data_IF_574105402314
#
_entry.id   IF_574105402314
#
_cell.length_a   1.000
_cell.length_b   1.000
_cell.length_c   1.000
_cell.angle_alpha   90.00
_cell.angle_beta   90.00
_cell.angle_gamma   90.00
#
_symmetry.space_group_name_H-M   'P 1'
#
loop_
_entity.id
_entity.type
_entity.pdbx_description
1 polymer ?
#
# COMPACT_ATOMS: atom_id res chain seq x y z
N UNK A 1 11.24 22.81 33.21
CA UNK A 1 12.82 21.59 32.79
C UNK A 1 12.33 19.98 32.29
N UNK A 2 10.70 19.80 32.80
CA UNK A 2 10.89 18.42 32.18
C UNK A 2 10.54 18.18 30.94
N UNK A 3 9.18 19.42 30.57
CA UNK A 3 8.89 19.33 29.27
C UNK A 3 10.01 19.24 27.97
N UNK A 4 10.98 20.02 28.42
CA UNK A 4 12.46 20.41 27.02
C UNK A 4 13.19 19.00 26.93
N UNK A 5 12.73 18.17 27.93
CA UNK A 5 13.44 16.82 28.35
C UNK A 5 12.93 15.83 27.41
N UNK A 6 11.71 15.69 27.63
CA UNK A 6 10.74 14.58 26.73
C UNK A 6 10.76 15.14 24.99
N UNK A 7 10.58 16.67 24.63
CA UNK A 7 10.58 16.53 23.17
C UNK A 7 12.46 16.25 22.88
N UNK A 8 13.51 16.56 23.81
CA UNK A 8 15.09 16.05 23.27
C UNK A 8 14.87 14.61 22.90
N UNK A 9 14.03 13.92 23.40
CA UNK A 9 13.86 11.89 24.21
C UNK A 9 13.39 11.67 22.66
N UNK A 10 12.26 12.59 22.00
CA UNK A 10 11.50 11.98 20.80
C UNK A 10 11.79 11.96 19.96
N UNK A 11 13.04 12.86 19.31
CA UNK A 11 14.21 13.45 18.31
C UNK A 11 14.82 12.44 17.89
N UNK A 12 15.71 12.04 19.05
CA UNK A 12 16.63 10.91 19.31
C UNK A 12 16.38 9.48 18.58
N UNK A 13 14.74 9.09 18.45
CA UNK A 13 14.10 7.58 18.46
C UNK A 13 14.73 7.59 17.04
N UNK A 14 15.28 5.87 16.75
CA UNK A 14 15.47 5.43 15.04
C UNK A 14 13.85 5.24 14.85
N UNK A 15 13.79 5.70 13.50
CA UNK A 15 12.55 6.15 12.62
C UNK A 15 12.39 4.75 11.97
N UNK A 16 11.58 3.90 11.94
CA UNK A 16 10.90 2.71 10.90
C UNK A 16 9.90 3.73 10.01
N UNK A 17 9.90 3.21 8.41
CA UNK A 17 9.04 4.21 7.48
C UNK A 17 8.24 3.14 7.16
N UNK A 18 6.70 3.24 6.72
CA UNK A 18 5.99 2.32 6.49
C UNK A 18 5.37 3.01 5.60
N UNK A 19 5.76 2.84 4.14
CA UNK A 19 4.47 3.48 3.08
C UNK A 19 3.27 2.67 2.60
N UNK A 20 2.25 2.75 3.19
CA UNK A 20 1.25 2.43 2.32
C UNK A 20 0.06 2.69 1.73
N UNK A 21 -0.71 2.38 0.86
CA UNK A 21 -2.10 2.39 0.57
C UNK A 21 -3.06 2.37 1.91
N UNK A 22 -4.01 2.86 1.97
CA UNK A 22 -4.91 3.07 2.47
C UNK A 22 -6.64 2.97 1.86
N UNK A 23 -7.04 1.87 2.66
CA UNK A 23 -6.95 1.24 3.98
C UNK A 23 -7.26 -0.60 4.07
N UNK A 24 -6.06 -1.29 2.95
CA UNK A 24 -6.55 -2.61 2.97
C UNK A 24 -6.38 -3.11 4.22
N UNK A 25 -6.90 -4.26 5.05
CA UNK A 25 -5.95 -5.06 6.28
C UNK A 25 -4.68 -5.52 6.10
N UNK A 26 -4.69 -5.96 5.06
CA UNK A 26 -2.98 -6.17 4.79
C UNK A 26 -2.31 -4.77 5.16
N UNK A 27 -2.94 -3.58 4.67
CA UNK A 27 -1.61 -2.27 5.29
C UNK A 27 -1.34 -2.40 6.52
N UNK A 28 -2.69 -2.64 7.15
CA UNK A 28 -2.61 -1.87 8.87
C UNK A 28 -2.12 -3.48 9.41
N UNK A 29 -2.00 -5.08 9.02
CA UNK A 29 -1.38 -6.13 9.16
C UNK A 29 0.17 -5.88 9.07
N UNK A 30 0.82 -5.42 8.29
CA UNK A 30 2.17 -4.79 7.79
C UNK A 30 2.60 -3.56 8.77
N UNK A 31 1.39 -3.07 8.94
CA UNK A 31 2.37 -1.53 10.03
C UNK A 31 2.04 -2.40 11.66
N UNK A 32 1.35 -2.99 12.03
CA UNK A 32 1.39 -4.17 12.91
C UNK A 32 2.25 -4.47 13.43
N UNK A 33 2.68 -5.17 12.38
CA UNK A 33 3.91 -6.21 12.12
C UNK A 33 5.61 -5.45 12.72
N UNK A 34 5.40 -4.55 11.78
CA UNK A 34 6.84 -3.71 11.90
C UNK A 34 6.70 -3.02 12.95
N UNK A 35 5.45 -2.54 13.87
CA UNK A 35 5.49 -1.61 15.37
C UNK A 35 5.93 -2.78 16.45
N UNK A 36 5.40 -4.04 15.88
CA UNK A 36 5.74 -4.83 17.29
C UNK A 36 6.86 -5.21 16.91
N UNK A 37 7.43 -5.75 15.93
CA UNK A 37 9.04 -6.45 15.47
C UNK A 37 9.78 -5.44 15.52
N UNK A 38 9.95 -3.95 15.60
CA UNK A 38 10.91 -2.71 16.04
C UNK A 38 10.96 -1.92 16.88
N UNK A 39 10.63 -3.02 18.72
CA UNK A 39 10.15 -2.14 19.97
C UNK A 39 10.89 -0.66 20.05
N UNK A 40 12.03 -0.73 19.76
CA UNK A 40 12.90 0.63 19.81
C UNK A 40 12.57 1.59 18.82
N UNK A 41 12.07 1.23 17.79
CA UNK A 41 12.02 2.37 16.93
C UNK A 41 10.39 2.87 17.00
N UNK A 42 10.31 4.34 16.86
CA UNK A 42 8.97 4.79 16.43
C UNK A 42 8.97 4.87 14.60
N UNK A 43 7.55 4.15 14.44
CA UNK A 43 7.22 3.76 13.23
C UNK A 43 6.42 4.80 12.69
N UNK A 44 6.99 5.64 11.46
CA UNK A 44 6.48 6.07 11.25
C UNK A 44 5.52 6.41 9.47
N UNK A 45 4.53 6.06 10.00
CA UNK A 45 3.10 5.67 8.49
C UNK A 45 2.78 6.26 7.92
N UNK A 46 3.47 6.21 6.48
CA UNK A 46 3.13 6.87 5.33
C UNK A 46 2.09 6.51 4.99
N UNK A 47 0.89 7.46 4.53
CA UNK A 47 -0.86 6.81 4.12
C UNK A 47 -0.60 7.46 2.80
N UNK A 48 -0.47 6.93 1.69
CA UNK A 48 -0.46 7.62 0.52
C UNK A 48 -2.19 7.14 0.01
N UNK A 49 -2.81 8.52 -0.64
CA UNK A 49 -4.16 9.18 -0.93
C UNK A 49 -4.35 8.01 -2.10
N UNK A 50 -5.53 7.70 -1.42
CA UNK A 50 -6.63 6.97 -2.50
C UNK A 50 -7.45 7.66 -3.40
N UNK A 51 -7.59 7.89 -4.42
CA UNK A 51 -8.93 8.61 -5.14
C UNK A 51 -10.30 7.24 -4.49
N UNK A 52 -11.54 8.12 -4.35
CA UNK A 52 -12.35 7.18 -3.89
C UNK A 52 -13.79 7.91 -4.65
N UNK A 53 -14.77 6.76 -5.25
CA UNK A 53 -15.54 7.34 -5.60
C UNK A 53 -16.80 6.53 -4.81
N UNK A 54 -17.86 7.52 -3.93
CA UNK A 54 -18.51 7.09 -3.58
C UNK A 54 -20.06 7.05 -3.62
N UNK A 55 -19.65 7.71 -4.97
CA UNK A 55 -21.17 7.70 -5.77
C UNK A 55 -21.97 6.40 -6.79
N UNK A 56 -20.74 5.44 -6.62
CA UNK A 56 -21.13 4.14 -7.36
C UNK A 56 -21.34 2.87 -6.18
N UNK A 57 -22.41 1.95 -5.89
CA UNK A 57 -21.89 0.79 -5.33
C UNK A 57 -21.08 -0.14 -5.64
N UNK A 58 -20.42 -0.69 -4.24
CA UNK A 58 -20.02 -1.71 -4.33
C UNK A 58 -20.80 -3.12 -4.74
N UNK A 59 -20.09 -3.74 -4.87
CA UNK A 59 -20.52 -4.70 -5.51
C UNK A 59 -21.38 -5.58 -4.23
N UNK A 60 -20.30 -6.15 -3.27
CA UNK A 60 -21.28 -6.77 -2.05
C UNK A 60 -21.89 -7.76 -2.19
N UNK A 61 -22.88 -8.28 -1.89
CA UNK A 61 -23.28 -9.68 -2.36
C UNK A 61 -23.86 -9.89 -3.50
N UNK A 62 -24.12 -9.31 -4.53
CA UNK A 62 -24.09 -9.43 -6.03
C UNK A 62 -22.74 -9.59 -6.47
N UNK A 63 -21.70 -9.59 -6.12
CA UNK A 63 -20.35 -10.08 -6.68
C UNK A 63 -20.23 -10.73 -8.03
N UNK A 64 -20.92 -12.43 -7.28
CA UNK A 64 -21.31 -13.00 -8.01
C UNK A 64 -21.92 -13.55 -9.65
N UNK A 65 -23.18 -12.17 -9.22
CA UNK A 65 -24.17 -11.90 -10.13
C UNK A 65 -23.69 -10.66 -11.62
N UNK A 66 -22.87 -9.95 -10.71
CA UNK A 66 -21.79 -8.96 -11.98
C UNK A 66 -20.87 -9.75 -12.76
N UNK A 67 -20.23 -10.40 -11.84
CA UNK A 67 -19.29 -11.49 -12.31
C UNK A 67 -19.79 -12.18 -13.41
N UNK A 68 -20.73 -12.88 -13.25
CA UNK A 68 -21.35 -13.72 -14.45
C UNK A 68 -21.37 -12.88 -14.97
N UNK A 69 -22.34 -11.81 -15.53
CA UNK A 69 -22.88 -10.93 -16.27
C UNK A 69 -21.20 -10.33 -16.99
N UNK A 70 -20.10 -10.31 -16.79
CA UNK A 70 -18.91 -9.60 -17.31
C UNK A 70 -18.86 -11.09 -18.13
N UNK A 71 -18.73 -12.31 -17.22
CA UNK A 71 -18.49 -13.89 -17.59
C UNK A 71 -18.63 -13.98 -19.03
N UNK A 72 -20.24 -13.71 -19.34
CA UNK A 72 -20.48 -14.34 -20.66
C UNK A 72 -20.20 -13.58 -21.74
N UNK A 73 -19.39 -12.13 -21.12
CA UNK A 73 -19.73 -10.98 -22.37
C UNK A 73 -17.79 -11.59 -22.93
N UNK A 74 -17.26 -11.62 -21.59
CA UNK A 74 -15.71 -11.88 -21.78
C UNK A 74 -15.49 -13.68 -22.60
N UNK A 75 -16.31 -14.61 -22.99
CA UNK A 75 -16.37 -15.88 -23.37
C UNK A 75 -15.71 -16.26 -24.78
N UNK A 76 -14.87 -16.73 -24.69
CA UNK A 76 -13.95 -16.85 -26.19
C UNK A 76 -14.88 -17.82 -26.83
N UNK A 77 -15.08 -17.79 -28.42
CA UNK A 77 -15.60 -18.78 -29.34
C UNK A 77 -15.45 -20.06 -28.69
N UNK A 78 -14.53 -20.73 -27.93
CA UNK A 78 -14.26 -22.15 -27.54
C UNK A 78 -15.47 -22.15 -26.42
N UNK A 79 -16.33 -21.42 -25.92
CA UNK A 79 -17.21 -21.31 -24.77
C UNK A 79 -15.86 -20.89 -22.95
N UNK A 80 -14.89 -21.12 -23.31
CA UNK A 80 -13.72 -20.96 -22.06
C UNK A 80 -14.10 -19.20 -21.52
N UNK A 81 -14.00 -19.16 -20.17
CA UNK A 81 -14.15 -18.00 -19.93
C UNK A 81 -12.24 -17.26 -19.02
N UNK A 82 -12.15 -15.79 -19.82
CA UNK A 82 -10.66 -15.58 -19.49
C UNK A 82 -11.18 -15.09 -17.85
N UNK A 83 -10.57 -15.56 -16.44
CA UNK A 83 -11.22 -14.91 -15.47
C UNK A 83 -10.53 -13.71 -15.12
N UNK A 84 -8.79 -13.31 -15.79
CA UNK A 84 -8.41 -12.46 -15.52
C UNK A 84 -9.23 -11.37 -16.61
N UNK A 85 -9.80 -11.24 -17.46
CA UNK A 85 -10.82 -10.16 -18.20
C UNK A 85 -11.71 -10.06 -17.90
N UNK A 86 -12.40 -10.71 -17.15
CA UNK A 86 -13.34 -10.46 -16.49
C UNK A 86 -13.00 -9.84 -15.13
N UNK A 87 -12.40 -10.18 -14.34
CA UNK A 87 -11.73 -9.49 -13.05
C UNK A 87 -11.27 -7.85 -13.65
N UNK A 88 -10.42 -7.67 -14.29
CA UNK A 88 -9.77 -6.50 -15.14
C UNK A 88 -10.72 -5.58 -15.34
N UNK A 89 -11.76 -6.09 -16.07
CA UNK A 89 -13.34 -5.19 -16.64
C UNK A 89 -14.28 -5.03 -15.50
N UNK A 90 -14.16 -5.48 -14.31
CA UNK A 90 -14.78 -4.91 -13.37
C UNK A 90 -14.29 -3.88 -12.47
N UNK A 91 -12.92 -4.37 -12.25
CA UNK A 91 -12.05 -3.48 -11.52
C UNK A 91 -11.16 -2.10 -12.42
N UNK A 92 -11.60 -2.11 -13.56
CA UNK A 92 -10.70 -0.88 -14.27
C UNK A 92 -11.37 0.40 -14.44
N UNK A 93 -10.97 0.97 -13.96
CA UNK A 93 -11.86 2.44 -14.23
C UNK A 93 -12.10 3.23 -15.08
N UNK A 94 -13.19 3.54 -15.90
CA UNK A 94 -13.37 4.25 -17.05
C UNK A 94 -14.00 5.67 -17.34
N UNK A 95 -13.15 6.57 -18.16
CA UNK A 95 -14.20 7.85 -18.06
C UNK A 95 -14.82 8.00 -19.37
N UNK A 96 -15.50 6.86 -20.14
CA UNK A 96 -16.07 6.67 -20.86
C UNK A 96 -16.95 5.57 -20.65
N UNK A 97 -18.02 5.17 -21.57
CA UNK A 97 -18.82 4.14 -20.98
C UNK A 97 -18.22 3.10 -21.93
N UNK A 98 -17.82 2.01 -21.91
CA UNK A 98 -16.97 1.05 -22.63
C UNK A 98 -18.24 0.14 -23.67
N UNK A 99 -18.12 -0.40 -24.80
CA UNK A 99 -18.64 -0.93 -25.44
C UNK A 99 -19.53 -2.15 -24.73
N UNK A 100 -18.83 -3.05 -24.23
CA UNK A 100 -18.92 -4.34 -23.25
C UNK A 100 -20.24 -3.90 -22.50
N UNK A 101 -19.90 -2.77 -22.04
CA UNK A 101 -20.89 -2.21 -20.69
C UNK A 101 -22.32 -2.29 -21.37
N UNK A 102 -22.99 -1.89 -22.85
CA UNK A 102 -24.14 -1.84 -23.40
C UNK A 102 -24.28 -3.49 -23.71
N UNK A 103 -23.46 -4.10 -23.73
CA UNK A 103 -23.63 -5.67 -24.26
C UNK A 103 -24.08 -7.11 -23.21
N UNK A 104 -23.79 -6.16 -21.85
CA UNK A 104 -24.32 -6.84 -20.85
C UNK A 104 -25.86 -6.87 -19.81
N UNK A 105 -26.22 -7.42 -19.54
CA UNK A 105 -27.64 -7.70 -18.81
C UNK A 105 -27.56 -5.97 -18.32
N UNK A 106 -28.96 -5.38 -18.84
CA UNK A 106 -29.44 -3.94 -18.91
C UNK A 106 -29.11 -3.62 -17.06
N UNK A 107 -29.64 -4.35 -16.39
CA UNK A 107 -29.94 -3.91 -14.76
C UNK A 107 -28.70 -4.13 -14.47
N UNK A 108 -27.72 -4.94 -14.29
CA UNK A 108 -26.48 -5.19 -13.96
C UNK A 108 -25.30 -3.63 -14.33
N UNK A 109 -25.45 -3.35 -16.11
CA UNK A 109 -24.93 -2.27 -16.56
C UNK A 109 -25.66 -0.97 -15.94
N UNK A 110 -26.54 -0.91 -15.88
CA UNK A 110 -27.50 0.55 -15.23
C UNK A 110 -27.18 0.64 -13.44
N UNK A 111 -26.88 -0.33 -12.85
CA UNK A 111 -26.21 -0.44 -11.34
C UNK A 111 -25.40 0.19 -11.27
N UNK A 112 -24.12 -1.13 -11.74
CA UNK A 112 -22.34 -0.50 -11.36
C UNK A 112 -21.57 0.13 -12.82
N UNK A 113 -22.19 0.02 -13.59
CA UNK A 113 -21.22 0.36 -15.43
C UNK A 113 -21.91 1.70 -15.89
N UNK A 114 -23.31 2.31 -15.48
CA UNK A 114 -23.87 2.86 -16.60
C UNK A 114 -23.27 4.38 -16.73
N UNK A 115 -22.44 4.75 -15.16
CA UNK A 115 -21.58 6.15 -15.33
C UNK A 115 -20.11 6.08 -14.92
N UNK A 116 -19.93 7.10 -16.30
CA UNK A 116 -18.30 7.07 -15.60
C UNK A 116 -17.67 7.31 -14.07
N UNK A 117 -16.67 6.32 -14.06
CA UNK A 117 -15.97 7.15 -12.84
C UNK A 117 -15.39 8.09 -12.69
N UNK A 118 -15.81 8.99 -11.72
CA UNK A 118 -15.67 10.62 -11.50
C UNK A 118 -13.96 10.92 -11.18
N UNK A 119 -13.46 9.66 -10.98
CA UNK A 119 -11.96 9.31 -10.61
C UNK A 119 -11.20 10.45 -11.70
N UNK A 120 -11.52 10.94 -12.69
CA UNK A 120 -10.68 11.63 -13.61
C UNK A 120 -10.89 13.05 -13.82
N UNK A 121 -11.89 13.40 -12.86
CA UNK A 121 -12.14 14.91 -13.06
C UNK A 121 -11.21 15.95 -12.96
N UNK A 122 -10.88 16.88 -13.48
CA UNK A 122 -9.83 17.55 -14.22
C UNK A 122 -9.28 18.72 -13.17
N UNK A 123 -9.80 18.88 -11.82
CA UNK A 123 -9.35 20.25 -10.97
C UNK A 123 -8.75 18.89 -9.54
N UNK A 124 -9.47 17.48 -9.72
CA UNK A 124 -9.81 16.82 -8.59
C UNK A 124 -9.75 17.24 -7.31
N UNK A 125 -10.15 18.38 -7.11
CA UNK A 125 -10.76 19.22 -5.94
C UNK A 125 -11.62 18.57 -5.00
N UNK A 126 -12.74 17.62 -5.76
CA UNK A 126 -13.62 17.04 -4.82
C UNK A 126 -12.82 16.00 -4.53
N UNK A 127 -11.94 15.40 -5.37
CA UNK A 127 -11.26 14.15 -4.50
C UNK A 127 -10.57 14.12 -3.43
N UNK A 128 -9.54 15.01 -3.47
CA UNK A 128 -8.63 15.56 -2.74
C UNK A 128 -9.28 15.56 -1.58
N UNK A 129 -10.39 16.84 -1.19
CA UNK A 129 -11.16 16.35 -0.35
C UNK A 129 -11.80 15.14 0.50
N UNK A 130 -12.19 14.21 -0.65
CA UNK A 130 -12.48 13.44 -0.01
C UNK A 130 -11.47 12.04 0.71
N UNK A 131 -10.38 12.00 -0.43
CA UNK A 131 -9.00 11.69 0.66
C UNK A 131 -8.87 12.24 1.29
N UNK A 132 -8.70 13.13 1.74
CA UNK A 132 -8.24 13.37 2.97
C UNK A 132 -9.21 13.25 3.86
N UNK A 133 -10.49 13.20 3.90
CA UNK A 133 -11.73 12.64 4.45
C UNK A 133 -11.06 11.34 5.17
N UNK A 134 -10.85 10.62 4.00
CA UNK A 134 -10.65 9.17 4.60
C UNK A 134 -9.78 8.62 4.85
N UNK A 135 -8.37 9.05 4.68
CA UNK A 135 -7.17 8.92 5.09
C UNK A 135 -7.11 9.33 7.13
N UNK A 136 -7.98 10.86 7.23
CA UNK A 136 -8.32 11.06 8.61
C UNK A 136 -8.81 9.83 9.09
N UNK A 137 -10.55 9.27 8.35
CA UNK A 137 -11.24 8.07 9.62
C UNK A 137 -10.53 7.58 9.38
N UNK A 138 -9.58 6.62 8.44
CA UNK A 138 -8.88 5.36 8.59
C UNK A 138 -7.32 5.45 9.80
N UNK A 139 -7.13 6.71 9.73
CA UNK A 139 -5.53 7.36 10.83
C UNK A 139 -6.47 7.04 12.22
N UNK A 140 -7.78 7.51 12.26
CA UNK A 140 -8.37 7.18 13.59
C UNK A 140 -8.96 6.11 14.15
N UNK A 141 -9.41 5.00 12.64
CA UNK A 141 -9.84 3.22 13.08
C UNK A 141 -8.79 2.58 13.57
N UNK A 142 -7.18 2.66 12.67
CA UNK A 142 -6.41 2.19 13.39
C UNK A 142 -5.66 2.42 14.48
N UNK A 143 -5.88 4.07 14.94
CA UNK A 143 -5.38 4.16 16.52
C UNK A 143 -6.67 3.83 17.42
N UNK A 144 -7.36 3.64 16.92
CA UNK A 144 -8.34 2.81 18.02
C UNK A 144 -8.12 1.24 17.97
N UNK A 145 -7.97 0.88 17.13
CA UNK A 145 -7.26 -0.81 17.00
C UNK A 145 -5.88 -0.88 17.93
N UNK A 146 -4.82 -0.07 17.34
CA UNK A 146 -3.54 0.03 18.31
C UNK A 146 -4.05 0.28 19.65
N UNK A 147 -4.74 1.13 20.53
CA UNK A 147 -4.74 1.34 21.24
C UNK A 147 -5.15 -0.31 22.36
N UNK A 148 -6.68 -0.59 21.25
CA UNK A 148 -6.96 -2.26 22.09
C UNK A 148 -6.18 -2.78 22.23
N UNK A 149 -4.75 -2.93 21.25
CA UNK A 149 -3.40 -3.81 21.24
C UNK A 149 -2.51 -3.51 22.30
N UNK A 150 -2.91 -2.17 22.95
CA UNK A 150 -2.09 -1.69 23.81
C UNK A 150 -0.49 -1.18 23.31
N UNK A 151 -1.08 -0.80 22.06
CA UNK A 151 0.45 0.01 21.79
C UNK A 151 0.37 1.69 21.59
N UNK A 152 1.25 1.56 22.52
CA UNK A 152 1.76 3.40 22.95
C UNK A 152 2.11 4.31 21.97
N UNK A 153 1.26 5.62 21.74
CA UNK A 153 1.20 6.30 20.74
C UNK A 153 2.35 7.04 20.44
N UNK A 154 3.57 6.87 21.62
CA UNK A 154 4.51 7.35 20.78
C UNK A 154 5.46 6.45 20.13
N UNK A 155 5.13 5.38 20.04
CA UNK A 155 5.50 4.32 18.85
C UNK A 155 5.21 4.07 17.48
N UNK A 156 4.40 5.26 17.01
CA UNK A 156 4.09 5.72 15.68
C UNK A 156 3.42 6.58 15.64
N UNK A 157 3.90 7.13 14.31
CA UNK A 157 2.51 8.64 13.59
C UNK A 157 2.05 8.05 12.22
N UNK A 158 0.65 9.14 12.07
CA UNK A 158 0.28 8.84 10.65
C UNK A 158 1.00 10.47 9.87
N UNK A 159 1.10 10.12 8.94
CA UNK A 159 1.99 11.02 7.77
C UNK A 159 1.12 10.40 6.13
N UNK A 160 0.46 11.63 5.50
CA UNK A 160 0.31 11.83 4.10
C UNK A 160 0.37 13.06 3.65
N UNK A 161 0.82 12.93 2.05
CA UNK A 161 1.62 13.88 1.48
C UNK A 161 0.36 14.33 0.52
N UNK A 162 -0.85 15.43 0.55
CA UNK A 162 -1.57 16.02 -0.29
C UNK A 162 -1.36 16.12 -2.09
N UNK A 163 0.10 16.34 -1.98
CA UNK A 163 0.35 16.50 -3.25
C UNK A 163 0.69 15.06 -4.08
N UNK A 164 0.32 13.89 -3.69
CA UNK A 164 0.93 12.43 -3.94
C UNK A 164 -0.92 12.17 -5.10
N UNK A 165 -1.67 12.82 -4.78
CA UNK A 165 -2.89 12.61 -5.15
C UNK A 165 -2.90 13.12 -7.03
N UNK A 166 -2.02 14.38 -7.33
CA UNK A 166 -1.31 14.89 -8.58
C UNK A 166 -1.05 14.01 -9.39
N UNK A 167 -0.35 12.95 -8.46
CA UNK A 167 0.97 11.96 -9.61
C UNK A 167 -0.04 10.36 -9.29
N UNK A 168 -0.66 10.02 -8.47
CA UNK A 168 -1.87 8.19 -8.68
C UNK A 168 -2.84 8.69 -10.04
N UNK A 169 -2.40 7.61 -10.36
CA UNK A 169 -3.54 7.13 -11.11
C UNK A 169 -4.73 6.45 -10.61
N UNK A 170 -5.98 6.56 -11.06
CA UNK A 170 -7.08 6.13 -10.19
C UNK A 170 -7.13 4.38 -9.50
N UNK A 171 -5.95 3.75 -10.01
CA UNK A 171 -5.75 2.20 -9.36
C UNK A 171 -7.16 1.59 -10.01
N UNK A 172 -7.34 0.44 -8.91
CA UNK A 172 -9.00 -0.10 -9.34
C UNK A 172 -10.06 0.93 -8.81
N UNK A 173 -11.24 0.20 -9.18
CA UNK A 173 -12.54 1.08 -8.68
C UNK A 173 -12.58 0.10 -7.81
N UNK A 174 -13.03 1.41 -7.04
CA UNK A 174 -13.25 1.15 -5.29
C UNK A 174 -14.27 0.24 -4.84
N UNK A 175 -15.10 0.38 -5.89
CA UNK A 175 -15.97 -0.30 -5.95
C UNK A 175 -15.94 -2.08 -5.89
N UNK A 176 -14.80 -2.63 -6.50
CA UNK A 176 -13.91 -3.60 -6.80
C UNK A 176 -13.55 -4.01 -5.29
N UNK A 177 -13.41 -3.40 -4.14
CA UNK A 177 -13.28 -3.43 -2.78
C UNK A 177 -14.64 -3.33 -2.47
N UNK A 178 -14.50 -4.63 -0.83
CA UNK A 178 -15.81 -4.33 -0.02
C UNK A 178 -15.88 -2.97 0.49
N UNK A 179 -16.37 -2.32 1.33
CA UNK A 179 -16.56 -1.20 2.04
C UNK A 179 -15.61 -1.12 3.49
N UNK A 180 -14.46 -1.13 3.07
CA UNK A 180 -13.31 -1.09 4.21
C UNK A 180 -13.46 0.29 5.26
N UNK A 181 -13.85 1.41 4.37
CA UNK A 181 -14.27 2.13 5.74
C UNK A 181 -15.55 1.88 6.90
N UNK A 182 -15.93 0.79 6.72
CA UNK A 182 -17.40 0.64 7.22
C UNK A 182 -16.59 0.04 8.88
N UNK A 183 -15.34 -0.68 8.70
CA UNK A 183 -14.90 -1.05 10.22
C UNK A 183 -14.75 0.37 10.92
N UNK A 184 -15.15 1.92 10.74
CA UNK A 184 -14.37 2.40 11.70
C UNK A 184 -16.01 2.36 12.32
N UNK A 185 -16.73 2.41 12.28
CA UNK A 185 -18.50 2.63 12.83
C UNK A 185 -18.76 1.25 13.54
N UNK A 186 -17.76 0.02 13.68
CA UNK A 186 -18.56 -1.07 14.40
C UNK A 186 -19.17 -0.83 15.73
N UNK A 187 -18.24 0.23 16.54
CA UNK A 187 -18.51 0.19 17.72
C UNK A 187 -19.40 1.10 18.16
N UNK A 188 -20.33 2.01 17.23
CA UNK A 188 -21.45 3.52 17.11
C UNK A 188 -22.24 2.71 16.28
N UNK A 189 -23.40 1.77 16.85
CA UNK A 189 -24.47 1.02 15.96
C UNK A 189 -25.85 2.32 15.58
N UNK A 190 -25.55 3.53 16.02
CA UNK A 190 -26.02 4.82 15.40
C UNK A 190 -25.48 5.25 14.25
N UNK A 191 -23.96 5.55 14.22
CA UNK A 191 -23.19 5.54 12.71
C UNK A 191 -23.11 4.72 12.12
N UNK A 192 -23.34 3.21 12.65
CA UNK A 192 -23.47 2.25 11.99
C UNK A 192 -24.91 2.29 10.71
N UNK A 193 -25.66 2.55 11.72
CA UNK A 193 -27.35 1.83 11.01
C UNK A 193 -27.31 3.32 9.87
N UNK A 194 -26.56 4.66 10.28
CA UNK A 194 -26.44 5.42 9.25
C UNK A 194 -26.02 5.56 8.23
N UNK A 195 -24.96 4.81 8.49
CA UNK A 195 -23.98 4.20 7.09
C UNK A 195 -24.99 3.30 6.47
N UNK A 196 -25.71 2.35 6.95
CA UNK A 196 -26.17 1.26 6.42
C UNK A 196 -27.00 1.59 5.43
N UNK A 197 -27.99 2.69 5.98
CA UNK A 197 -28.93 3.74 5.41
C UNK A 197 -28.06 4.45 3.88
N UNK A 198 -27.04 5.07 4.35
CA UNK A 198 -26.38 5.81 2.77
C UNK A 198 -26.23 4.57 2.11
N UNK A 199 -25.80 3.45 2.28
CA UNK A 199 -25.33 2.23 1.47
C UNK A 199 -26.63 2.01 0.34
N UNK A 200 -27.62 2.11 0.83
CA UNK A 200 -28.95 2.11 0.08
C UNK A 200 -29.33 2.64 -0.95
N UNK A 201 -29.10 3.79 -0.23
CA UNK A 201 -29.50 4.91 -1.87
C UNK A 201 -29.26 4.68 -3.07
N UNK A 202 -30.02 4.30 -4.22
CA UNK A 202 -29.91 4.50 -5.72
C UNK A 202 -29.34 5.86 -5.90
N UNK A 203 -29.58 7.08 -5.51
CA UNK A 203 -28.90 8.36 -5.91
C UNK A 203 -27.20 8.33 -5.51
N UNK A 204 -26.55 8.32 -6.77
CA UNK A 204 -25.18 8.25 -6.19
C UNK A 204 -24.85 9.72 -5.27
N UNK A 205 -24.71 10.87 -5.82
CA UNK A 205 -24.82 12.08 -5.00
C UNK A 205 -25.20 12.21 -3.23
N UNK A 206 -26.19 11.61 -3.38
CA UNK A 206 -27.25 11.97 -1.99
C UNK A 206 -26.59 10.77 -0.99
N UNK A 207 -25.93 9.10 -1.83
CA UNK A 207 -25.16 8.29 -1.62
C UNK A 207 -23.72 9.08 -0.65
N UNK A 208 -22.75 9.75 -1.74
CA UNK A 208 -21.89 10.39 -1.41
C UNK A 208 -21.80 11.29 -0.14
N UNK A 209 -22.99 11.88 -0.11
CA UNK A 209 -23.30 13.31 0.66
C UNK A 209 -23.27 12.43 2.16
N UNK A 210 -24.57 11.62 2.24
CA UNK A 210 -24.44 10.66 3.67
C UNK A 210 -23.54 9.94 4.16
N UNK A 211 -22.71 9.09 3.43
CA UNK A 211 -21.70 8.87 3.34
C UNK A 211 -20.36 9.43 4.43
N UNK A 212 -20.38 11.03 3.24
CA UNK A 212 -19.28 11.94 4.06
C UNK A 212 -19.59 12.54 5.43
N UNK A 213 -21.14 12.58 5.41
CA UNK A 213 -21.60 12.81 6.41
C UNK A 213 -20.92 12.00 8.00
N UNK A 214 -21.86 10.56 7.93
CA UNK A 214 -21.17 9.99 8.88
C UNK A 214 -19.50 9.90 9.40
N UNK A 215 -19.02 10.30 8.01
CA UNK A 215 -17.32 9.77 7.97
C UNK A 215 -17.28 11.39 8.93
N UNK A 216 -17.62 12.71 8.30
CA UNK A 216 -16.85 13.78 9.54
C UNK A 216 -17.49 13.75 11.19
N UNK A 217 -18.77 13.26 11.10
CA UNK A 217 -19.50 12.90 12.55
C UNK A 217 -18.09 12.28 13.30
N UNK A 218 -17.94 11.00 12.81
CA UNK A 218 -17.10 10.33 13.89
C UNK A 218 -15.55 10.54 13.60
N UNK A 219 -15.13 11.39 12.64
CA UNK A 219 -13.78 12.57 12.58
C UNK A 219 -13.23 13.34 13.45
N UNK A 220 -15.03 14.04 13.71
CA UNK A 220 -15.24 15.18 14.49
C UNK A 220 -15.33 14.24 15.96
N UNK A 221 -15.70 13.33 16.61
CA UNK A 221 -15.81 13.15 17.98
C UNK A 221 -14.80 12.45 18.42
N UNK A 222 -13.71 11.93 17.43
CA UNK A 222 -12.67 11.44 17.86
C UNK A 222 -11.55 12.31 18.23
N UNK A 223 -11.64 14.02 16.93
CA UNK A 223 -10.87 14.71 17.41
C UNK A 223 -10.82 15.73 18.45
N UNK A 224 -12.53 15.85 18.57
CA UNK A 224 -12.65 16.72 19.89
C UNK A 224 -12.06 15.63 21.31
N UNK A 225 -12.05 14.51 20.99
CA UNK A 225 -11.72 13.71 22.27
C UNK A 225 -10.33 13.74 21.99
N UNK A 226 -9.19 14.10 21.39
CA UNK A 226 -8.01 14.18 20.90
C UNK A 226 -7.66 15.55 21.44
N UNK A 227 -8.23 16.44 21.33
CA UNK A 227 -7.63 18.31 21.80
C UNK A 227 -8.33 18.18 23.13
N UNK A 228 -9.29 17.29 23.63
CA UNK A 228 -9.94 17.43 25.47
C UNK A 228 -8.42 17.09 25.89
N UNK A 229 -7.91 15.95 25.71
CA UNK A 229 -6.65 15.41 26.13
C UNK A 229 -5.48 16.07 25.70
N UNK A 230 -5.11 17.13 24.76
CA UNK A 230 -3.97 17.79 24.35
C UNK A 230 -2.75 16.75 23.68
N UNK A 231 -3.61 16.02 22.70
CA UNK A 231 -2.89 15.19 21.68
C UNK A 231 -2.52 15.73 20.96
N UNK A 232 -1.07 15.58 19.71
CA UNK A 232 -1.25 16.26 18.71
C UNK A 232 -2.27 15.98 17.97
N UNK A 233 -1.94 16.59 16.51
CA UNK A 233 -3.21 16.19 15.19
C UNK A 233 -2.58 14.23 14.82
N UNK A 234 -3.98 13.83 14.51
CA UNK A 234 -3.77 12.29 13.96
C UNK A 234 -3.09 12.38 13.10
N UNK A 235 -2.95 12.78 12.14
CA UNK A 235 -2.27 12.79 10.93
C UNK A 235 -1.40 14.06 10.30
N UNK A 236 -0.33 13.92 10.16
CA UNK A 236 0.40 15.40 9.87
C UNK A 236 1.23 15.40 8.40
N UNK A 237 1.45 16.46 8.18
CA UNK A 237 1.97 16.53 6.40
C UNK A 237 3.27 15.46 6.49
N UNK A 238 3.28 15.11 5.15
CA UNK A 238 4.78 14.18 5.05
C UNK A 238 5.97 15.18 5.06
N UNK A 239 6.05 16.35 4.14
CA UNK A 239 6.34 17.70 4.39
C UNK A 239 7.11 17.97 5.59
N UNK A 240 6.37 17.60 6.90
CA UNK A 240 6.31 17.96 8.46
C UNK A 240 7.66 16.85 9.18
N UNK A 241 7.59 15.20 8.09
CA UNK A 241 7.95 14.75 8.30
C UNK A 241 9.86 14.48 7.56
N UNK A 242 9.55 15.09 6.19
CA UNK A 242 11.27 15.24 6.28
C UNK A 242 11.81 16.52 6.85
N UNK A 243 10.93 17.74 6.82
CA UNK A 243 11.85 18.60 7.80
C UNK A 243 12.00 18.52 9.28
N UNK A 244 11.56 17.59 9.79
CA UNK A 244 12.10 16.69 11.51
C UNK A 244 13.07 15.96 10.90
N UNK A 245 13.48 15.67 9.80
CA UNK A 245 14.89 14.56 9.56
C UNK A 245 15.63 15.33 8.66
N UNK A 246 15.38 16.47 8.00
CA UNK A 246 16.54 17.61 7.74
C UNK A 246 17.25 18.46 9.35
N UNK A 247 16.11 18.45 10.24
CA UNK A 247 16.79 19.45 11.07
C UNK A 247 17.17 18.48 12.26
N UNK A 248 17.14 17.05 11.93
CA UNK A 248 18.18 15.94 12.68
C UNK A 248 19.46 15.62 12.30
N UNK A 249 19.39 15.96 10.39
CA UNK A 249 20.12 15.87 9.96
C UNK A 249 21.46 17.32 10.52
N UNK A 250 20.62 18.40 10.16
CA UNK A 250 21.75 19.33 10.80
C UNK A 250 22.38 19.40 11.86
N UNK A 251 21.70 19.38 12.95
CA UNK A 251 22.23 19.12 14.47
C UNK A 251 22.89 18.41 14.80
N UNK A 252 23.12 16.93 13.80
CA UNK A 252 24.03 15.94 13.75
C UNK A 252 26.05 16.64 13.00
N UNK A 253 25.21 17.20 12.14
CA UNK A 253 26.91 17.78 10.93
C UNK A 253 27.27 18.61 12.20
N UNK A 254 26.33 19.51 12.85
CA UNK A 254 26.95 20.65 13.93
C UNK A 254 27.58 20.32 15.27
N UNK A 255 26.74 19.03 15.59
CA UNK A 255 27.69 17.99 16.27
C UNK A 255 28.98 17.67 16.31
N UNK A 256 29.14 16.95 15.14
CA UNK A 256 30.32 16.50 14.94
C UNK A 256 31.36 17.37 14.27
N UNK A 257 30.78 18.90 13.56
CA UNK A 257 31.59 20.05 13.27
C UNK A 257 32.23 19.98 14.50
N UNK A 258 31.30 20.60 15.98
CA UNK A 258 32.21 21.20 16.84
C UNK A 258 32.78 19.92 18.07
N UNK A 259 32.51 18.91 17.52
CA UNK A 259 33.29 17.37 18.57
C UNK A 259 34.63 17.59 17.80
N UNK A 260 34.55 17.83 16.28
CA UNK A 260 35.69 17.65 15.45
C UNK A 260 37.03 18.77 15.97
N UNK A 261 36.12 19.74 16.70
CA UNK A 261 37.49 20.95 16.86
C UNK A 261 38.09 20.51 18.62
N UNK A 262 37.09 19.72 19.29
CA UNK A 262 37.96 18.68 20.12
C UNK A 262 38.58 17.98 20.06
N UNK A 263 39.76 18.19 19.17
CA UNK A 263 40.79 16.82 19.39
C UNK A 263 41.37 15.84 20.39
N UNK A 264 41.23 14.55 19.63
CA UNK A 264 41.86 13.52 20.44
C UNK A 264 40.78 12.50 20.98
N UNK A 265 39.83 11.86 20.29
CA UNK A 265 39.38 10.18 20.67
C UNK A 265 38.71 10.40 19.29
N UNK A 266 39.08 9.89 18.25
CA UNK A 266 39.12 9.42 16.74
C UNK A 266 38.47 8.09 16.90
N UNK A 267 38.99 7.33 17.59
CA UNK A 267 38.40 5.70 17.66
C UNK A 267 37.78 5.33 18.57
N UNK A 268 37.20 5.76 20.27
CA UNK A 268 36.16 5.71 20.43
C UNK A 268 34.80 6.13 20.41
N UNK A 269 35.35 7.57 19.57
CA UNK A 269 33.84 8.12 18.97
C UNK A 269 33.61 6.89 17.25
N UNK A 270 34.74 6.78 16.46
CA UNK A 270 34.28 6.12 15.33
C UNK A 270 33.29 4.51 15.79
N UNK A 271 33.90 4.24 16.81
CA UNK A 271 33.13 2.26 17.40
C UNK A 271 31.65 2.94 18.34
N UNK A 272 31.62 4.25 18.92
CA UNK A 272 30.19 4.81 19.16
C UNK A 272 29.61 5.20 18.49
N UNK A 273 29.98 5.59 17.57
CA UNK A 273 29.18 6.34 16.09
C UNK A 273 29.25 4.94 15.09
N UNK A 274 28.82 4.17 15.50
CA UNK A 274 28.64 3.06 14.31
C UNK A 274 27.46 3.80 13.67
N UNK A 275 27.58 3.77 12.40
CA UNK A 275 26.77 4.74 11.21
C UNK A 275 25.74 4.21 11.32
N UNK A 276 25.04 5.02 12.08
CA UNK A 276 23.40 5.93 12.10
C UNK A 276 22.89 5.67 10.44
N UNK A 277 22.45 4.64 10.01
CA UNK A 277 22.57 4.57 8.22
C UNK A 277 21.22 4.94 7.77
N UNK A 278 20.50 5.52 8.58
CA UNK A 278 19.12 6.36 8.33
C UNK A 278 18.01 4.97 8.77
N UNK A 279 17.16 5.39 8.67
CA UNK A 279 15.66 4.39 8.60
C UNK A 279 16.05 3.01 7.54
N UNK A 280 15.03 2.22 8.39
CA UNK A 280 14.55 1.05 7.37
C UNK A 280 12.78 1.49 6.84
N UNK A 281 12.71 1.00 5.65
CA UNK A 281 11.66 1.45 4.94
C UNK A 281 11.15 -0.52 4.58
N UNK A 282 9.55 0.09 4.87
CA UNK A 282 8.89 -1.25 4.44
C UNK A 282 7.19 -0.22 3.40
N UNK A 283 7.50 -0.79 2.01
CA UNK A 283 6.66 -0.49 1.04
C UNK A 283 6.09 -1.44 0.39
N UNK A 284 3.81 -1.08 0.67
CA UNK A 284 3.39 -1.84 0.70
C UNK A 284 2.29 -1.27 0.01
N UNK A 285 2.15 0.16 -0.43
CA UNK A 285 1.88 1.25 -1.21
C UNK A 285 2.76 1.67 -2.62
N UNK A 286 1.53 2.82 -3.20
CA UNK A 286 2.32 2.85 -4.05
C UNK A 286 4.12 3.63 -3.88
N UNK A 287 4.70 3.82 -4.85
CA UNK A 287 6.16 4.40 -4.54
C UNK A 287 6.26 5.99 -4.67
N UNK A 288 5.02 6.70 -4.42
CA UNK A 288 5.11 8.29 -5.06
C UNK A 288 5.93 8.94 -3.22
N UNK A 289 5.44 8.70 -2.34
CA UNK A 289 5.90 9.27 -1.49
C UNK A 289 7.35 8.47 -0.87
N UNK A 290 7.47 7.39 -1.21
CA UNK A 290 8.98 6.96 -1.06
C UNK A 290 9.90 7.44 -2.07
N UNK A 291 9.75 7.64 -3.65
CA UNK A 291 10.70 8.64 -4.14
C UNK A 291 10.44 9.75 -3.69
N UNK A 292 9.61 11.23 -3.19
CA UNK A 292 10.00 11.58 -2.62
C UNK A 292 10.95 12.49 -1.58
N UNK A 293 11.17 10.62 -0.59
CA UNK A 293 11.23 10.47 0.12
C UNK A 293 13.22 10.84 -0.29
N UNK A 294 13.36 10.12 -1.06
CA UNK A 294 14.92 9.23 -1.81
C UNK A 294 15.44 10.41 -2.50
N UNK A 295 14.65 11.55 -3.14
CA UNK A 295 14.41 12.80 -3.78
C UNK A 295 15.36 13.75 -2.94
N UNK A 296 14.41 13.78 -2.04
CA UNK A 296 15.05 15.32 -0.69
C UNK A 296 16.33 14.80 0.35
N UNK A 297 17.00 13.23 -0.58
CA UNK A 297 18.50 13.19 0.27
C UNK A 297 18.33 12.70 1.44
N UNK A 298 16.99 12.58 1.98
CA UNK A 298 16.88 12.03 3.25
C UNK A 298 18.01 10.65 3.45
N UNK A 299 18.18 10.13 5.10
CA UNK A 299 19.33 8.92 4.32
C UNK A 299 17.79 7.71 4.75
N UNK A 300 18.40 6.74 4.04
CA UNK A 300 17.67 5.52 4.08
C UNK A 300 18.70 4.20 4.21
N UNK A 301 18.96 3.43 5.29
CA UNK A 301 19.21 2.15 5.61
C UNK A 301 19.08 1.32 4.03
N UNK A 302 18.00 0.87 4.34
CA UNK A 302 17.37 -0.45 3.64
C UNK A 302 15.84 -0.33 3.28
N UNK A 303 15.39 -0.86 1.91
CA UNK A 303 14.10 -0.58 1.78
C UNK A 303 13.57 -2.50 1.33
N UNK A 304 11.95 -2.85 1.90
CA UNK A 304 11.66 -3.93 1.65
C UNK A 304 10.23 -3.46 0.86
N UNK A 305 10.05 -4.27 -0.58
CA UNK A 305 9.26 -3.38 -1.47
C UNK A 305 7.93 -4.27 -1.88
N UNK A 306 6.73 -3.98 -1.97
CA UNK A 306 5.72 -4.65 -2.73
C UNK A 306 5.74 -4.72 -4.07
N UNK A 307 6.43 -5.31 -4.44
CA UNK A 307 6.43 -4.48 -6.08
C UNK A 307 6.64 -5.23 -7.07
N UNK A 308 6.54 -5.04 -8.31
CA UNK A 308 7.30 -5.62 -9.73
C UNK A 308 6.14 -7.38 -9.99
N UNK A 309 7.05 -7.89 -11.08
CA UNK A 309 6.42 -9.31 -11.08
C UNK A 309 7.46 -9.60 -12.27
N UNK A 310 7.78 -11.10 -11.69
CA UNK A 310 8.36 -12.15 -12.29
C UNK A 310 8.14 -12.66 -13.92
N UNK A 311 6.67 -13.20 -13.88
CA UNK A 311 6.47 -13.67 -15.24
C UNK A 311 5.04 -12.79 -15.92
N UNK A 312 4.32 -12.31 -14.76
CA UNK A 312 3.35 -11.56 -15.05
C UNK A 312 2.02 -11.98 -15.03
N UNK A 313 1.98 -13.55 -15.59
CA UNK A 313 0.63 -14.42 -15.75
C UNK A 313 -0.02 -14.54 -14.78
N UNK A 314 -0.02 -13.86 -13.52
CA UNK A 314 -0.59 -14.22 -12.56
C UNK A 314 -1.08 -12.41 -11.86
N UNK A 315 -0.67 -11.58 -13.04
CA UNK A 315 -1.34 -10.15 -12.49
C UNK A 315 -2.99 -9.76 -12.97
N UNK A 316 -3.67 -9.70 -12.23
CA UNK A 316 -4.73 -8.94 -12.40
C UNK A 316 -4.72 -8.11 -13.76
N UNK A 317 -4.01 -6.90 -13.21
CA UNK A 317 -3.44 -5.74 -13.83
C UNK A 317 -2.61 -5.82 -14.69
N UNK A 318 -2.05 -4.82 -15.63
CA UNK A 318 -1.21 -4.83 -16.72
C UNK A 318 0.30 -5.03 -15.70
N UNK A 319 0.45 -4.05 -14.28
CA UNK A 319 1.32 -4.56 -13.57
C UNK A 319 1.21 -4.53 -12.20
N UNK A 320 1.83 -4.78 -11.42
CA UNK A 320 1.66 -5.18 -10.25
C UNK A 320 0.94 -3.36 -9.33
N UNK A 321 -0.02 -3.81 -8.17
CA UNK A 321 -0.69 -2.47 -8.58
C UNK A 321 -0.44 -1.58 -8.14
N UNK A 322 0.86 -1.40 -7.16
CA UNK A 322 1.92 -0.41 -6.23
C UNK A 322 2.86 0.07 -7.41
N UNK A 323 3.08 -0.32 -8.64
CA UNK A 323 3.64 0.51 -9.72
C UNK A 323 2.32 0.52 -10.84
N UNK A 324 1.61 -0.13 -10.95
CA UNK A 324 0.25 0.42 -11.47
C UNK A 324 -0.03 1.92 -11.48
N UNK A 325 -0.24 2.18 -10.20
CA UNK A 325 -0.73 3.70 -9.51
C UNK A 325 0.23 4.35 -9.85
N UNK A 326 1.23 4.34 -9.89
CA UNK A 326 2.29 5.55 -9.85
C UNK A 326 3.25 5.18 -10.56
N UNK A 327 3.83 4.26 -11.69
CA UNK A 327 4.72 3.62 -12.52
C UNK A 327 6.28 4.60 -13.00
N UNK A 328 5.74 6.02 -12.98
CA UNK A 328 6.63 7.07 -12.79
C UNK A 328 7.78 6.83 -11.81
N UNK A 329 7.02 6.97 -10.49
CA UNK A 329 7.49 7.19 -9.13
C UNK A 329 8.53 5.69 -8.73
N UNK A 330 7.50 4.64 -9.13
CA UNK A 330 8.38 3.13 -8.96
C UNK A 330 9.11 2.84 -9.76
N UNK A 331 9.00 3.73 -11.23
CA UNK A 331 10.33 3.39 -11.88
C UNK A 331 11.85 4.44 -11.28
N UNK A 332 11.94 5.83 -11.01
CA UNK A 332 12.63 6.80 -10.59
C UNK A 332 13.13 6.13 -9.13
N UNK A 333 12.26 5.58 -8.39
CA UNK A 333 12.88 5.36 -6.95
C UNK A 333 13.78 4.17 -7.46
N UNK A 334 13.34 3.14 -7.96
CA UNK A 334 13.98 1.93 -8.56
C UNK A 334 15.56 2.46 -8.89
N UNK A 335 15.69 3.49 -9.83
CA UNK A 335 16.99 3.84 -10.35
C UNK A 335 18.00 4.76 -9.14
N UNK A 336 17.04 5.61 -8.18
CA UNK A 336 17.88 6.26 -7.64
C UNK A 336 18.09 5.31 -6.10
N UNK A 337 17.32 4.06 -5.90
CA UNK A 337 18.21 3.08 -4.72
C UNK A 337 19.31 2.49 -5.26
N UNK A 338 19.32 1.94 -6.80
CA UNK A 338 20.37 1.53 -7.21
C UNK A 338 21.97 2.44 -6.94
N UNK A 339 21.36 3.71 -8.16
CA UNK A 339 22.41 4.88 -7.92
C UNK A 339 23.36 5.29 -6.39
N UNK A 340 22.16 5.27 -5.49
CA UNK A 340 22.53 5.82 -3.80
C UNK A 340 23.15 4.34 -3.28
N UNK A 341 22.74 3.19 -3.85
CA UNK A 341 23.68 1.91 -3.33
C UNK A 341 22.73 1.79 -2.06
N UNK A 342 21.03 1.82 -1.82
CA UNK A 342 19.92 1.29 -0.86
C UNK A 342 19.54 0.08 -1.29
N UNK A 343 20.50 -0.48 -0.23
CA UNK A 343 20.16 -2.51 -0.04
C UNK A 343 18.19 -2.38 -0.12
N UNK A 344 17.69 -2.57 -1.43
CA UNK A 344 16.84 -3.15 -1.38
C UNK A 344 16.01 -4.90 -2.21
N UNK A 345 14.76 -4.65 -1.15
CA UNK A 345 14.47 -6.12 -1.43
C UNK A 345 13.42 -6.25 -1.97
N UNK A 346 13.03 -6.81 -3.27
CA UNK A 346 11.68 -6.31 -4.51
C UNK A 346 11.30 -7.99 -3.61
N UNK A 347 9.97 -7.53 -3.41
CA UNK A 347 8.65 -8.93 -2.91
C UNK A 347 8.05 -9.19 -4.40
N UNK A 348 8.03 -9.77 -5.37
CA UNK A 348 6.99 -10.12 -6.32
C UNK A 348 6.01 -10.40 -5.97
N UNK A 349 4.88 -10.23 -7.07
CA UNK A 349 3.34 -10.62 -6.74
C UNK A 349 3.46 -12.50 -7.04
N UNK A 350 4.05 -13.53 -7.38
CA UNK A 350 4.30 -14.51 -7.62
C UNK A 350 4.96 -14.87 -6.54
N UNK A 351 6.05 -14.26 -5.69
CA UNK A 351 6.74 -15.17 -4.63
C UNK A 351 5.46 -15.25 -3.63
N UNK A 352 4.30 -14.11 -3.00
CA UNK A 352 3.77 -14.20 -2.31
C UNK A 352 2.24 -15.03 -2.66
N UNK A 353 2.18 -15.44 -4.03
CA UNK A 353 0.94 -16.30 -4.59
C UNK A 353 1.11 -17.81 -4.08
N UNK A 354 2.75 -18.04 -3.85
CA UNK A 354 2.95 -19.33 -3.94
C UNK A 354 2.10 -20.32 -2.81
N UNK A 355 2.00 -21.40 -2.71
CA UNK A 355 1.30 -21.94 -1.30
C UNK A 355 1.42 -21.90 -0.06
N UNK A 356 2.55 -21.94 0.12
CA UNK A 356 3.93 -22.12 1.06
C UNK A 356 3.28 -20.41 1.78
N UNK A 357 3.30 -19.73 1.13
CA UNK A 357 2.66 -18.17 1.84
C UNK A 357 0.98 -17.70 1.74
N UNK A 358 0.16 -18.51 0.85
CA UNK A 358 -1.10 -18.57 1.13
C UNK A 358 -1.58 -19.11 2.62
N UNK A 359 -1.89 -17.90 3.34
CA UNK A 359 -1.85 -17.82 4.64
C UNK A 359 -3.12 -18.92 4.98
N UNK A 360 -3.43 -20.43 4.84
CA UNK A 360 -4.01 -21.23 5.16
C UNK A 360 -4.29 -21.50 6.62
N UNK A 361 -3.34 -20.81 7.12
CA UNK A 361 -3.36 -20.70 8.91
C UNK A 361 -3.34 -19.06 9.45
N UNK A 362 -4.16 -18.47 8.36
CA UNK A 362 -4.62 -17.52 9.26
C UNK A 362 -5.59 -17.16 10.78
N UNK A 363 -6.82 -18.18 10.29
CA UNK A 363 -7.55 -19.00 11.30
C UNK A 363 -6.90 -19.43 12.42
N UNK A 364 -5.96 -19.74 12.43
CA UNK A 364 -4.95 -20.56 13.36
C UNK A 364 -4.41 -19.08 14.48
N UNK A 365 -3.38 -18.22 13.53
CA UNK A 365 -3.19 -17.12 13.96
C UNK A 365 -3.89 -16.26 14.55
N UNK A 366 -5.19 -15.88 14.32
CA UNK A 366 -6.22 -14.91 14.56
C UNK A 366 -7.14 -15.58 15.33
N UNK A 367 -7.10 -16.79 15.45
CA UNK A 367 -8.04 -17.63 16.42
C UNK A 367 -8.28 -17.27 17.92
N UNK A 368 -7.45 -16.10 18.42
CA UNK A 368 -6.98 -15.75 20.01
C UNK A 368 -7.69 -13.90 19.49
N UNK A 369 -7.80 -13.85 18.62
CA UNK A 369 -8.13 -12.34 17.92
C UNK A 369 -9.53 -12.33 17.07
N UNK A 370 -10.61 -12.50 17.67
CA UNK A 370 -11.94 -12.89 16.60
C UNK A 370 -11.95 -11.28 15.79
N UNK A 371 -11.58 -9.99 16.47
CA UNK A 371 -11.85 -8.79 15.82
C UNK A 371 -11.22 -8.63 14.53
N UNK A 372 -9.70 -8.88 14.67
CA UNK A 372 -8.76 -9.24 13.57
C UNK A 372 -9.12 -10.33 12.34
N UNK A 373 -9.60 -11.63 13.04
CA UNK A 373 -10.31 -12.49 12.11
C UNK A 373 -11.52 -12.08 11.80
N UNK A 374 -12.47 -10.93 11.60
CA UNK A 374 -13.45 -10.57 11.42
C UNK A 374 -12.89 -9.57 10.20
N UNK A 375 -11.99 -8.79 10.30
CA UNK A 375 -11.37 -8.24 10.14
C UNK A 375 -10.80 -8.53 7.89
N UNK A 376 -10.02 -9.45 8.83
CA UNK A 376 -9.92 -10.09 7.70
C UNK A 376 -10.89 -11.25 6.44
N UNK A 377 -11.92 -11.77 7.16
CA UNK A 377 -12.80 -12.42 6.49
C UNK A 377 -14.12 -10.82 5.72
N UNK A 378 -13.72 -9.64 6.58
CA UNK A 378 -14.62 -8.50 6.08
C UNK A 378 -13.66 -8.38 4.83
N UNK A 379 -12.35 -8.27 4.74
CA UNK A 379 -11.34 -8.06 3.10
C UNK A 379 -12.05 -8.93 2.07
N UNK A 380 -11.88 -10.25 2.13
CA UNK A 380 -11.99 -11.31 0.83
C UNK A 380 -13.70 -11.48 0.81
N UNK A 381 -14.43 -11.68 -0.53
CA UNK A 381 -15.35 -11.97 -0.48
C UNK A 381 -15.92 -13.25 -0.13
N UNK A 382 -14.93 -13.80 -0.37
CA UNK A 382 -15.25 -15.49 0.43
C UNK A 382 -15.24 -15.39 1.80
N UNK A 383 -15.82 -16.04 2.25
CA UNK A 383 -15.82 -16.51 3.43
C UNK A 383 -14.76 -17.21 4.57
N UNK A 384 -14.31 -18.00 3.37
CA UNK A 384 -12.53 -18.43 3.79
C UNK A 384 -11.60 -17.84 4.18
N UNK A 385 -11.53 -17.31 5.16
CA UNK A 385 -9.86 -16.77 5.57
C UNK A 385 -8.39 -17.56 4.67
N UNK A 386 -8.69 -18.61 4.26
CA UNK A 386 -7.29 -19.40 3.51
C UNK A 386 -7.14 -18.93 1.86
N UNK A 387 -8.46 -18.12 1.68
CA UNK A 387 -8.13 -17.43 0.25
C UNK A 387 -7.78 -15.70 0.24
N UNK A 388 -7.57 -15.77 1.63
CA UNK A 388 -7.08 -13.79 1.34
C UNK A 388 -5.48 -13.92 1.36
N UNK A 389 -5.17 -13.61 0.04
CA UNK A 389 -3.80 -13.17 0.10
C UNK A 389 -2.73 -12.23 0.49
N UNK A 390 -2.40 -12.26 1.21
CA UNK A 390 -1.74 -10.89 2.13
C UNK A 390 -0.15 -10.24 2.26
N UNK A 391 -0.37 -9.24 0.47
CA UNK A 391 0.98 -9.03 0.14
C UNK A 391 1.92 -8.22 1.26
N UNK A 392 1.11 -7.52 1.70
CA UNK A 392 2.12 -6.32 2.29
C UNK A 392 2.32 -6.46 3.54
N UNK A 393 1.37 -7.40 4.28
CA UNK A 393 2.29 -8.08 5.30
C UNK A 393 3.05 -9.31 5.19
N UNK A 394 2.98 -9.76 4.47
CA UNK A 394 4.04 -10.65 4.11
C UNK A 394 5.25 -10.16 3.47
N UNK A 395 5.39 -8.86 2.99
CA UNK A 395 6.62 -8.13 2.60
C UNK A 395 7.20 -7.58 4.31
N UNK A 396 6.30 -7.66 4.99
CA UNK A 396 6.91 -6.94 6.55
C UNK A 396 7.38 -8.10 7.19
N UNK A 397 7.27 -9.42 7.09
CA UNK A 397 7.62 -10.45 7.59
C UNK A 397 9.09 -10.39 6.82
N UNK A 398 9.15 -10.52 5.72
CA UNK A 398 10.22 -10.87 4.77
C UNK A 398 10.92 -9.92 5.36
N UNK A 399 11.32 -8.07 5.55
CA UNK A 399 11.94 -7.39 6.05
C UNK A 399 12.39 -7.97 7.52
N UNK A 400 11.80 -8.03 8.59
CA UNK A 400 11.37 -9.01 9.42
C UNK A 400 12.47 -10.27 9.48
N UNK A 401 12.50 -10.92 9.08
CA UNK A 401 13.27 -12.27 8.75
C UNK A 401 13.84 -12.65 7.52
N UNK A 402 14.86 -11.96 6.69
CA UNK A 402 15.79 -11.59 5.36
C UNK A 402 15.80 -13.45 5.30
N UNK A 403 15.74 -14.58 6.43
CA UNK A 403 16.59 -15.63 5.74
C UNK A 403 15.30 -16.86 5.67
N UNK A 404 13.81 -15.96 5.73
CA UNK A 404 12.61 -16.58 5.21
C UNK A 404 12.44 -16.66 3.77
N UNK A 405 13.56 -16.06 3.16
CA UNK A 405 13.50 -16.46 1.46
C UNK A 405 14.76 -16.38 0.63
N UNK A 406 14.91 -17.08 0.09
CA UNK A 406 16.44 -16.94 -1.10
C UNK A 406 16.37 -15.60 -2.05
N UNK A 407 17.29 -14.83 -1.44
CA UNK A 407 16.90 -13.79 -2.65
C UNK A 407 18.03 -14.05 -3.45
N UNK A 408 18.01 -13.54 -4.48
CA UNK A 408 18.63 -13.38 -6.03
C UNK A 408 19.00 -11.57 -6.13
N UNK A 409 19.82 -11.11 -7.04
CA UNK A 409 20.20 -10.24 -7.55
C UNK A 409 19.61 -9.83 -8.61
N UNK A 410 18.77 -9.09 -8.85
CA UNK A 410 17.89 -8.94 -9.97
C UNK A 410 17.67 -7.39 -10.54
N UNK A 411 17.99 -6.96 -11.68
CA UNK A 411 17.53 -5.58 -12.03
C UNK A 411 15.75 -5.65 -12.72
N UNK A 412 15.55 -4.43 -12.34
CA UNK A 412 14.13 -3.88 -13.01
C UNK A 412 14.01 -3.33 -13.95
N UNK A 413 13.20 -4.54 -15.29
CA UNK A 413 13.52 -3.85 -16.48
C UNK A 413 12.04 -3.41 -16.70
N UNK A 414 11.90 -1.67 -17.76
CA UNK A 414 10.71 -0.90 -17.90
C UNK A 414 10.52 -1.85 -19.32
N UNK A 415 9.60 -1.98 -19.44
CA UNK A 415 9.24 -2.58 -21.31
C UNK A 415 8.26 -1.81 -21.68
N UNK A 416 8.40 -1.02 -22.83
CA UNK A 416 7.23 -0.51 -23.32
C UNK A 416 6.77 -1.15 -24.50
N UNK A 417 5.24 -1.00 -24.59
CA UNK A 417 4.44 -1.46 -25.83
C UNK A 417 4.70 -0.69 -26.98
N UNK A 418 5.59 -0.74 -27.93
CA UNK A 418 5.70 -0.26 -28.97
C UNK A 418 4.44 -0.33 -30.07
N UNK A 419 3.78 0.31 -30.68
CA UNK A 419 2.69 0.21 -31.84
C UNK A 419 3.57 -0.10 -33.05
N UNK A 420 3.41 -1.35 -33.62
CA UNK A 420 4.60 -1.53 -35.00
C UNK A 420 3.67 -1.51 -36.09
N UNK A 421 3.12 -0.80 -36.11
CA UNK A 421 2.17 -0.04 -37.77
C UNK A 421 0.89 -0.92 -37.81
N UNK A 422 -0.05 -0.48 -38.53
CA UNK A 422 -1.18 -0.70 -38.78
C UNK A 422 -1.60 -2.31 -38.88
N UNK A 423 -1.80 -3.36 -37.87
CA UNK A 423 -2.13 -4.96 -38.13
C UNK A 423 -1.16 -5.72 -37.87
N UNK A 424 -0.13 -5.50 -36.97
CA UNK A 424 0.95 -6.07 -36.53
C UNK A 424 0.51 -5.98 -34.82
N UNK A 425 0.86 -7.11 -34.00
CA UNK A 425 0.88 -6.57 -32.75
C UNK A 425 1.62 -5.99 -32.11
N UNK A 426 1.18 -5.54 -30.45
CA UNK A 426 2.44 -4.36 -30.06
C UNK A 426 3.31 -5.35 -30.04
N UNK A 427 4.73 -5.32 -30.12
CA UNK A 427 5.97 -5.46 -29.59
C UNK A 427 6.73 -4.72 -28.20
N UNK A 428 6.79 -5.47 -27.50
CA UNK A 428 7.52 -5.05 -26.52
C UNK A 428 9.08 -4.85 -26.27
N UNK A 429 9.46 -3.78 -25.96
CA UNK A 429 10.37 -3.28 -26.06
C UNK A 429 11.84 -2.48 -24.96
N UNK A 430 12.82 -3.08 -24.20
CA UNK A 430 13.24 -2.64 -23.18
C UNK A 430 13.71 -1.44 -23.44
N UNK A 431 13.18 -0.23 -22.06
CA UNK A 431 12.97 0.60 -22.20
C UNK A 431 14.84 1.38 -21.46
N UNK A 432 15.60 1.89 -21.99
CA UNK A 432 16.98 2.45 -22.13
C UNK A 432 17.22 3.80 -21.72
N UNK A 433 15.71 4.25 -21.42
CA UNK A 433 15.95 5.93 -21.42
C UNK A 433 15.76 6.75 -19.62
N UNK A 434 16.03 8.00 -19.35
CA UNK A 434 14.92 8.34 -18.26
C UNK A 434 13.87 9.11 -18.72
N UNK A 435 12.49 8.82 -18.02
CA UNK A 435 11.21 9.37 -18.07
C UNK A 435 11.03 10.20 -17.64
N UNK A 436 11.87 11.38 -17.89
CA UNK A 436 11.61 13.07 -17.62
C UNK A 436 11.58 13.55 -19.00
N UNK A 437 11.59 13.21 -20.06
CA UNK A 437 11.54 13.50 -21.18
C UNK A 437 10.01 13.02 -21.68
N UNK A 438 9.29 12.06 -21.22
CA UNK A 438 7.66 12.68 -22.00
C UNK A 438 7.04 12.45 -21.19
N UNK A 439 6.19 13.39 -21.64
CA UNK A 439 4.66 14.46 -21.06
C UNK A 439 3.53 13.53 -20.91
N UNK A 440 3.78 12.05 -21.57
CA UNK A 440 2.82 11.32 -20.61
C UNK A 440 3.37 9.51 -19.94
N UNK A 441 2.68 9.43 -18.93
CA UNK A 441 3.45 8.38 -18.07
C UNK A 441 3.68 7.41 -19.52
N UNK A 442 4.37 6.58 -19.14
CA UNK A 442 4.60 5.78 -19.70
C UNK A 442 3.66 4.61 -19.75
N UNK A 443 3.10 3.87 -20.96
CA UNK A 443 2.43 2.40 -21.02
C UNK A 443 3.71 1.33 -21.07
N UNK A 444 4.01 0.93 -20.26
CA UNK A 444 4.90 0.32 -19.73
C UNK A 444 4.48 -1.07 -18.72
N UNK A 445 5.01 -2.16 -18.89
CA UNK A 445 5.44 -3.17 -17.82
C UNK A 445 6.80 -2.88 -17.32
N UNK A 446 6.74 -2.49 -15.95
CA UNK A 446 8.06 -2.77 -14.97
C UNK A 446 8.08 -4.53 -14.20
N UNK A 447 8.75 -5.10 -14.49
CA UNK A 447 9.25 -6.01 -14.23
C UNK A 447 10.98 -6.49 -13.44
N UNK A 448 11.26 -7.86 -12.69
CA UNK A 448 12.27 -8.12 -12.07
C UNK A 448 12.80 -9.06 -12.99
N UNK A 449 14.33 -8.50 -14.00
CA UNK A 449 14.82 -9.93 -14.01
C UNK A 449 16.05 -10.30 -13.69
N UNK A 450 16.34 -11.71 -13.26
CA UNK A 450 17.59 -12.42 -12.67
C UNK A 450 18.98 -11.98 -13.15
N UNK A 451 19.74 -11.26 -12.87
CA UNK A 451 20.84 -10.87 -13.42
C UNK A 451 21.71 -12.02 -13.94
N UNK A 452 21.77 -13.13 -13.00
CA UNK A 452 22.30 -14.55 -13.82
C UNK A 452 21.28 -15.14 -13.96
N UNK A 453 21.44 -15.09 -15.38
CA UNK A 453 21.10 -16.34 -16.51
C UNK A 453 21.26 -16.53 -17.77
N UNK A 454 22.36 -16.59 -17.90
CA UNK A 454 22.17 -17.45 -19.27
C UNK A 454 22.87 -18.87 -18.64
N UNK A 455 21.46 -20.07 -18.96
CA UNK A 455 21.85 -21.45 -18.72
C UNK A 455 21.21 -22.26 -17.55
N UNK A 456 20.47 -21.64 -16.75
CA UNK A 456 20.06 -22.34 -15.53
C UNK A 456 18.77 -22.78 -15.71
N UNK A 457 17.97 -23.99 -15.80
CA UNK A 457 16.95 -24.41 -15.58
C UNK A 457 16.55 -24.57 -14.09
N UNK A 458 15.76 -23.91 -13.61
CA UNK A 458 15.19 -24.29 -12.03
C UNK A 458 14.94 -25.85 -12.21
N UNK A 459 15.82 -25.96 -10.67
CA UNK A 459 15.69 -27.80 -10.71
C UNK A 459 14.67 -28.18 -9.85
N UNK A 460 13.84 -29.10 -10.30
CA UNK A 460 12.44 -29.08 -10.02
C UNK A 460 11.71 -30.13 -8.85
N UNK A 461 13.47 -29.69 -7.64
CA UNK A 461 13.29 -30.68 -6.09
C UNK A 461 13.65 -29.35 -5.32
N UNK A 462 13.48 -28.23 -5.11
CA UNK A 462 13.47 -27.43 -4.08
C UNK A 462 13.22 -27.60 -2.94
N UNK A 463 12.39 -28.04 -2.50
CA UNK A 463 12.00 -28.47 -1.20
C UNK A 463 12.01 -29.04 -0.19
N UNK A 464 12.87 -30.05 -0.98
CA UNK A 464 13.45 -31.40 -0.08
C UNK A 464 14.29 -31.67 0.86
N UNK A 465 14.91 -30.32 1.23
CA UNK A 465 15.85 -30.61 2.41
C UNK A 465 15.67 -29.90 3.93
N UNK A 466 15.15 -30.91 4.98
CA UNK A 466 15.37 -30.01 6.05
C UNK A 466 15.66 -29.09 6.72
N UNK A 467 14.78 -28.30 7.38
CA UNK A 467 15.02 -27.19 8.28
C UNK A 467 14.03 -25.88 8.55
N UNK A 468 12.62 -26.43 8.43
CA UNK A 468 11.69 -25.44 9.18
C UNK A 468 11.65 -26.26 10.50
N UNK A 469 12.29 -25.17 11.92
CA UNK A 469 11.35 -25.38 12.85
C UNK A 469 10.59 -24.68 13.37
N UNK A 470 9.21 -25.35 14.00
CA UNK A 470 8.01 -24.75 13.76
C UNK A 470 7.79 -24.10 14.79
N UNK A 471 9.24 -23.84 15.69
CA UNK A 471 8.92 -22.41 16.98
C UNK A 471 8.76 -20.91 16.37
N UNK A 472 9.59 -20.64 15.58
CA UNK A 472 9.72 -19.28 14.83
C UNK A 472 8.09 -18.59 14.10
N UNK A 473 7.46 -19.56 14.26
CA UNK A 473 6.26 -19.17 13.69
C UNK A 473 4.71 -19.55 14.96
N UNK A 474 5.29 -19.89 16.30
CA UNK A 474 4.25 -19.95 17.15
C UNK A 474 4.31 -19.26 18.30
N UNK A 475 5.42 -18.72 18.00
CA UNK A 475 5.57 -17.54 19.40
C UNK A 475 5.08 -15.91 18.66
N UNK A 476 4.11 -16.13 18.00
CA UNK A 476 3.37 -14.78 17.60
C UNK A 476 2.39 -14.82 18.08
N UNK A 477 2.24 -13.74 19.18
CA UNK A 477 0.78 -12.68 19.86
C UNK A 477 0.81 -11.69 18.88
#
# INVERSE_FOLDING_TARGET
MASNQIEHSKKSQKKFLVFVDCPDPDNWFMVLSIIRRNPRRRVCVILSPRPVDLTVKCYGSHYPEVYNAVSEYTKRPNGEVDNNEVIRRMLTPFTEKPKWVTEIKQEIAEEWFSKPDRLFEADGSHFKSIASTYIRLIAHYWTTLLDDLDIPRDRYQFYTDEDSMKKISPGMRHQGHKHDYTWAFREDEALKKRLDNALKSNDGEEREGLILGVWNDYIQVKDDKRRASNQADIVLSFDQLIEEENALREEKRTTAEKSKLRKALPLVYALLHRKDTGPRAAIGGPFTEALKWVENDLPMESATAMACYIYGNLNILTNQFNVAVDMYSAWEFLNLVEKKKIHTVLVPTEVIKEKEWRNNKLAKVFKNYPRLSELVRGFTYSDKLQDATMFDWNTALIDSCPGLLKTKRVRPVLRMMREVGAGKDPEEVDFEGSLEASPKPPTGMLRVESSEIQGATLPDNVLDREGFQRKDLEEVP
#
